data_IF_056562836992
#
_entry.id   IF_056562836992
#
_cell.length_a   1.000
_cell.length_b   1.000
_cell.length_c   1.000
_cell.angle_alpha   90.00
_cell.angle_beta   90.00
_cell.angle_gamma   90.00
#
_symmetry.space_group_name_H-M   'P 1'
#
loop_
_entity.id
_entity.type
_entity.pdbx_description
1 polymer ?
#
# COMPACT_ATOMS: atom_id res chain seq x y z
N UNK A 1 -9.96 -9.91 13.55
CA UNK A 1 -9.47 -10.61 12.49
C UNK A 1 -7.80 -10.52 12.51
N UNK A 2 -6.39 -10.97 12.63
CA UNK A 2 -5.09 -10.51 12.32
C UNK A 2 -5.06 -10.42 11.15
N UNK A 3 -3.87 -9.62 10.96
CA UNK A 3 -3.14 -9.36 9.37
C UNK A 3 -2.59 -10.19 8.55
N UNK A 4 -2.20 -11.28 9.84
CA UNK A 4 -1.69 -12.76 8.75
C UNK A 4 -3.55 -12.90 7.76
N UNK A 5 -4.34 -13.21 8.59
CA UNK A 5 -5.55 -13.49 7.54
C UNK A 5 -5.57 -12.57 6.21
N UNK A 6 -5.86 -11.60 6.64
CA UNK A 6 -6.08 -10.43 5.84
C UNK A 6 -5.20 -10.26 4.51
N UNK A 7 -3.62 -10.74 4.81
CA UNK A 7 -2.57 -11.42 3.82
C UNK A 7 -2.92 -12.72 3.08
N UNK A 8 -3.05 -13.63 3.96
CA UNK A 8 -3.30 -14.79 3.33
C UNK A 8 -5.21 -14.42 2.27
N UNK A 9 -5.64 -14.15 2.53
CA UNK A 9 -7.08 -13.25 2.12
C UNK A 9 -6.55 -13.30 0.89
N UNK A 10 -6.25 -12.00 1.00
CA UNK A 10 -5.48 -11.60 -0.43
C UNK A 10 -4.62 -12.16 -1.42
N UNK A 11 -3.89 -12.69 -0.69
CA UNK A 11 -3.14 -13.53 -1.67
C UNK A 11 -3.81 -15.01 -2.60
N UNK A 12 -4.85 -15.43 -1.69
CA UNK A 12 -5.89 -16.62 -1.70
C UNK A 12 -6.52 -15.79 -3.45
N UNK A 13 -7.20 -14.85 -3.25
CA UNK A 13 -7.46 -13.84 -4.26
C UNK A 13 -6.63 -14.08 -5.20
N UNK A 14 -5.82 -13.19 -5.26
CA UNK A 14 -4.69 -12.92 -6.20
C UNK A 14 -4.27 -14.52 -7.14
N UNK A 15 -3.83 -15.25 -6.27
CA UNK A 15 -3.28 -16.53 -6.75
C UNK A 15 -4.69 -17.33 -7.41
N UNK A 16 -5.77 -17.38 -7.22
CA UNK A 16 -6.55 -17.79 -7.65
C UNK A 16 -7.45 -17.03 -9.45
N UNK A 17 -7.06 -15.57 -9.23
CA UNK A 17 -7.17 -15.02 -10.08
C UNK A 17 -5.99 -15.48 -11.57
N UNK A 18 -4.55 -15.95 -10.73
CA UNK A 18 -3.83 -15.76 -12.32
C UNK A 18 -3.42 -14.33 -12.36
N UNK A 19 -3.19 -13.53 -11.61
CA UNK A 19 -2.77 -11.97 -12.03
C UNK A 19 -1.40 -12.33 -12.37
N UNK A 20 -1.02 -11.10 -13.03
CA UNK A 20 0.70 -10.69 -13.64
C UNK A 20 0.80 -9.36 -12.61
N UNK A 21 0.03 -8.85 -11.63
CA UNK A 21 0.44 -7.34 -11.29
C UNK A 21 2.05 -7.36 -10.77
N UNK A 22 2.41 -6.31 -10.42
CA UNK A 22 3.54 -6.13 -9.87
C UNK A 22 3.26 -4.83 -8.63
N UNK A 23 3.20 -6.02 -7.19
CA UNK A 23 3.08 -5.52 -6.20
C UNK A 23 3.57 -5.57 -5.10
N UNK A 24 3.99 -4.78 -3.86
CA UNK A 24 4.82 -4.63 -2.86
C UNK A 24 3.94 -4.36 -1.09
N UNK A 25 4.14 -5.38 -0.51
CA UNK A 25 3.73 -4.91 0.89
C UNK A 25 4.48 -3.74 1.53
N UNK A 26 4.00 -2.65 1.86
CA UNK A 26 5.18 -1.67 2.35
C UNK A 26 4.24 -1.51 3.77
N UNK A 27 5.16 -0.59 5.06
CA UNK A 27 4.68 0.05 6.23
C UNK A 27 4.46 -1.35 7.08
N UNK A 28 3.61 -1.23 8.59
CA UNK A 28 3.64 -1.91 9.42
C UNK A 28 3.73 -3.23 8.97
N UNK A 29 2.51 -4.15 8.53
CA UNK A 29 2.68 -5.78 7.53
C UNK A 29 4.03 -5.93 6.99
N UNK A 30 4.48 -5.32 5.89
CA UNK A 30 5.60 -5.68 5.50
C UNK A 30 6.66 -5.66 6.85
N UNK A 31 6.74 -5.03 7.40
CA UNK A 31 8.01 -4.98 8.75
C UNK A 31 7.69 -6.23 9.51
N UNK A 32 6.28 -6.07 9.89
CA UNK A 32 6.32 -7.43 11.12
C UNK A 32 6.96 -8.80 9.79
N UNK A 33 6.73 -9.15 8.76
CA UNK A 33 6.98 -10.15 7.92
C UNK A 33 8.61 -10.21 7.73
N UNK A 34 9.40 -9.00 8.17
CA UNK A 34 10.58 -8.81 8.30
C UNK A 34 10.85 -9.05 9.22
N UNK A 35 10.06 -9.68 10.55
CA UNK A 35 10.35 -9.42 12.31
C UNK A 35 10.12 -8.58 12.97
N UNK A 36 10.00 -7.40 12.56
CA UNK A 36 10.22 -6.58 13.46
C UNK A 36 9.18 -6.70 14.42
N UNK A 37 9.50 -6.48 15.53
CA UNK A 37 8.26 -6.59 17.08
C UNK A 37 7.34 -5.20 17.22
N UNK A 38 6.35 -5.62 16.23
CA UNK A 38 4.90 -4.66 16.46
C UNK A 38 3.71 -4.76 16.27
N UNK A 39 2.38 -4.20 16.53
CA UNK A 39 1.09 -4.55 15.98
C UNK A 39 0.73 -3.90 14.48
N UNK A 40 0.54 -4.81 13.55
CA UNK A 40 0.37 -3.85 12.32
C UNK A 40 -1.46 -3.14 12.20
N UNK A 41 -1.34 -2.05 11.92
CA UNK A 41 -2.85 -1.36 11.63
C UNK A 41 -3.61 -1.73 10.95
N UNK A 42 -2.81 -2.06 9.41
CA UNK A 42 -3.21 -2.05 8.32
C UNK A 42 -2.38 -3.13 7.16
N UNK A 43 -2.73 -3.44 6.06
CA UNK A 43 -1.97 -3.84 5.24
C UNK A 43 -2.05 -2.55 3.65
N UNK A 44 -0.75 -2.31 3.74
CA UNK A 44 -0.57 -1.57 2.58
C UNK A 44 0.14 -2.04 1.27
N UNK A 45 -0.65 -2.33 0.69
CA UNK A 45 -0.24 -2.91 -0.54
C UNK A 45 0.07 -1.60 -1.90
N UNK A 46 1.44 -1.79 -2.14
CA UNK A 46 1.87 -0.62 -2.99
C UNK A 46 2.00 -1.24 -4.65
N UNK A 47 1.48 -1.07 -5.78
CA UNK A 47 1.89 -1.53 -6.89
C UNK A 47 2.36 -0.48 -8.15
N UNK A 48 2.86 -1.10 -8.91
CA UNK A 48 3.77 -0.39 -9.59
C UNK A 48 3.45 0.32 -11.05
N UNK A 49 2.30 -0.46 -11.07
CA UNK A 49 1.40 0.32 -12.59
C UNK A 49 -0.16 0.44 -12.03
N UNK A 50 -0.62 1.96 -12.52
CA UNK A 50 -2.19 1.94 -12.38
C UNK A 50 -3.13 1.19 -12.77
N UNK A 51 -2.96 0.16 -13.72
CA UNK A 51 -3.52 -0.78 -13.92
C UNK A 51 -3.67 -1.66 -13.07
N UNK A 52 -2.76 -1.99 -12.37
CA UNK A 52 -2.81 -3.20 -10.94
C UNK A 52 -3.76 -2.73 -10.19
N UNK A 53 -3.95 -1.43 -9.64
CA UNK A 53 -4.77 -0.73 -8.96
C UNK A 53 -6.43 -1.24 -9.59
N UNK A 54 -6.56 -1.29 -11.01
CA UNK A 54 -7.46 -2.18 -11.01
C UNK A 54 -8.17 -3.28 -11.23
N UNK A 55 -7.14 -3.86 -11.50
CA UNK A 55 -7.10 -5.25 -11.08
C UNK A 55 -7.29 -6.31 -9.99
N UNK A 56 -6.41 -5.40 -8.73
CA UNK A 56 -6.87 -5.78 -7.41
C UNK A 56 -8.17 -5.08 -7.02
N UNK A 57 -8.13 -3.87 -7.56
CA UNK A 57 -9.49 -3.75 -6.78
C UNK A 57 -10.75 -4.35 -7.30
N UNK A 58 -10.84 -4.57 -8.45
CA UNK A 58 -11.67 -5.68 -8.97
C UNK A 58 -11.59 -7.27 -8.24
N UNK A 59 -10.46 -7.81 -7.44
CA UNK A 59 -10.59 -8.78 -6.82
C UNK A 59 -10.93 -8.71 -5.25
N UNK A 60 -11.03 -7.26 -4.54
CA UNK A 60 -11.33 -6.77 -3.53
C UNK A 60 -12.74 -7.01 -3.45
N UNK A 61 -13.88 -6.71 -4.64
CA UNK A 61 -14.82 -6.12 -4.83
C UNK A 61 -16.19 -6.57 -3.96
N UNK A 62 -15.72 -8.06 -3.79
CA UNK A 62 -16.27 -8.81 -2.66
C UNK A 62 -16.22 -8.20 -0.95
N UNK A 63 -15.37 -7.11 -1.13
CA UNK A 63 -15.39 -6.39 0.48
C UNK A 63 -15.40 -4.85 0.08
N UNK A 64 -16.22 -4.90 -1.29
CA UNK A 64 -16.43 -3.50 -1.41
C UNK A 64 -17.76 -3.45 -0.65
N UNK A 65 -17.71 -1.72 0.05
CA UNK A 65 -19.35 -1.52 -0.10
C UNK A 65 -20.32 -1.33 -1.03
N UNK A 66 -22.11 -1.92 -0.93
CA UNK A 66 -22.93 -1.87 -1.86
C UNK A 66 -23.12 -0.48 -2.93
N UNK A 67 -22.85 0.84 -1.92
CA UNK A 67 -22.79 1.87 -2.00
C UNK A 67 -21.57 2.37 -1.96
N UNK A 68 -22.02 4.05 -2.86
CA UNK A 68 -20.30 4.47 -2.55
C UNK A 68 -20.84 5.12 -1.21
N UNK A 69 -19.22 5.50 -0.69
CA UNK A 69 -18.97 6.68 0.62
C UNK A 69 -19.39 7.66 0.76
N UNK A 70 -20.35 8.01 1.17
CA UNK A 70 -20.36 9.50 1.61
C UNK A 70 -19.26 10.29 2.28
N UNK A 71 -18.45 10.02 3.03
CA UNK A 71 -17.20 10.35 3.44
C UNK A 71 -16.21 10.69 2.35
N UNK A 72 -15.72 11.55 2.60
CA UNK A 72 -14.38 12.47 1.84
C UNK A 72 -13.35 10.92 2.03
N UNK A 73 -12.77 10.65 0.52
CA UNK A 73 -11.24 9.82 0.54
C UNK A 73 -10.60 10.71 1.09
N UNK A 74 -10.69 11.74 1.68
CA UNK A 74 -9.00 12.29 2.69
C UNK A 74 -9.95 11.74 4.02
N UNK A 75 -11.42 11.49 4.39
CA UNK A 75 -11.58 10.81 5.78
C UNK A 75 -10.71 9.24 5.91
N UNK A 76 -10.02 9.43 6.96
CA UNK A 76 -9.17 7.44 7.50
C UNK A 76 -10.61 6.45 7.27
N UNK A 77 -11.78 6.64 7.59
CA UNK A 77 -12.82 5.72 7.45
C UNK A 77 -13.48 5.98 6.42
N UNK A 78 -12.65 6.35 4.79
CA UNK A 78 -13.69 6.55 3.78
C UNK A 78 -13.18 4.57 3.11
N UNK A 79 -13.99 4.24 2.35
CA UNK A 79 -14.26 2.62 1.92
C UNK A 79 -14.58 2.75 0.76
N UNK A 80 -13.63 2.11 -0.14
CA UNK A 80 -13.99 1.74 -1.61
C UNK A 80 -15.44 0.82 -1.86
N UNK A 81 -16.36 1.36 -2.51
CA UNK A 81 -17.39 0.70 -3.22
C UNK A 81 -17.32 0.19 -4.40
N UNK A 82 -18.58 -0.62 -4.79
CA UNK A 82 -18.67 -0.97 -6.31
C UNK A 82 -18.85 -0.07 -7.22
N UNK A 83 -19.09 1.01 -6.87
CA UNK A 83 -19.24 2.24 -7.74
C UNK A 83 -18.47 2.98 -7.99
N UNK A 84 -17.34 3.03 -6.74
CA UNK A 84 -16.18 4.11 -6.70
C UNK A 84 -15.14 2.67 -5.94
N UNK A 85 -14.65 2.18 -6.35
CA UNK A 85 -13.50 1.21 -6.13
C UNK A 85 -12.23 1.81 -5.51
N UNK A 86 -12.17 2.55 -6.08
CA UNK A 86 -10.78 3.57 -6.19
C UNK A 86 -10.85 5.18 -6.62
N UNK A 87 -10.28 6.19 -5.95
CA UNK A 87 -9.99 7.49 -6.36
C UNK A 87 -8.57 7.30 -6.57
N UNK A 88 -8.50 9.11 -7.44
CA UNK A 88 -7.00 9.53 -8.07
C UNK A 88 -7.13 11.01 -7.38
N UNK A 89 -5.97 11.32 -6.80
CA UNK A 89 -5.82 12.93 -6.33
C UNK A 89 -4.75 13.07 -6.84
N UNK A 90 -4.68 13.88 -7.15
CA UNK A 90 -2.84 15.14 -7.58
C UNK A 90 -2.56 15.52 -6.20
N UNK A 91 -1.40 15.73 -5.90
CA UNK A 91 -0.61 17.02 -4.84
C UNK A 91 0.13 17.99 -5.59
N UNK A 92 -0.10 18.75 -4.53
CA UNK A 92 0.73 20.21 -5.22
C UNK A 92 2.42 19.51 -5.26
N UNK A 93 2.94 18.74 -4.62
CA UNK A 93 4.38 18.18 -4.65
C UNK A 93 4.79 17.68 -6.14
N UNK A 94 3.27 17.45 -6.95
CA UNK A 94 3.10 16.95 -7.90
C UNK A 94 3.17 15.30 -8.57
N UNK A 95 2.95 14.38 -7.62
CA UNK A 95 2.63 13.47 -7.65
C UNK A 95 1.12 13.03 -7.49
N UNK A 96 0.61 11.87 -8.08
CA UNK A 96 -0.56 11.74 -7.88
C UNK A 96 -0.62 10.01 -7.39
N UNK A 97 -1.89 10.08 -6.58
CA UNK A 97 -2.15 8.64 -6.09
C UNK A 97 -3.56 8.20 -6.55
N UNK A 98 -3.28 6.53 -7.07
CA UNK A 98 -4.56 6.20 -7.07
C UNK A 98 -4.90 4.59 -6.52
N UNK A 99 -5.37 5.58 -5.86
CA UNK A 99 -6.18 4.05 -4.12
C UNK A 99 -6.81 4.07 -3.52
N UNK A 100 -7.24 2.75 -3.35
CA UNK A 100 -8.46 1.94 -2.99
C UNK A 100 -8.54 1.79 -1.39
N UNK A 101 -9.51 1.18 -0.90
CA UNK A 101 -9.18 1.24 0.41
C UNK A 101 -10.71 -0.20 1.40
N UNK A 102 -10.35 -1.30 1.70
CA UNK A 102 -11.28 -2.29 1.58
C UNK A 102 -10.98 -2.28 3.31
N UNK A 103 -12.20 -3.34 4.02
CA UNK A 103 -12.36 -4.04 5.13
C UNK A 103 -12.52 -5.63 5.00
N UNK A 104 -11.46 -6.46 5.22
CA UNK A 104 -11.67 -7.93 5.15
C UNK A 104 -11.82 -8.45 6.70
N UNK A 105 -13.11 -7.99 7.52
CA UNK A 105 -13.58 -8.04 8.32
C UNK A 105 -13.30 -6.68 9.01
N UNK A 106 -12.73 -7.06 10.34
CA UNK A 106 -12.55 -5.45 10.76
C UNK A 106 -10.99 -4.95 10.46
N UNK A 107 -9.73 -5.95 9.84
CA UNK A 107 -8.61 -5.02 9.10
C UNK A 107 -8.60 -4.46 7.79
N UNK A 108 -8.01 -3.34 7.94
CA UNK A 108 -7.79 -2.02 6.61
C UNK A 108 -7.00 -3.11 5.94
N UNK A 109 -7.14 -2.78 4.48
CA UNK A 109 -6.28 -3.31 2.89
C UNK A 109 -6.55 -2.09 2.53
N UNK A 110 -5.34 -1.46 2.25
CA UNK A 110 -5.08 -0.24 1.53
C UNK A 110 -4.05 -0.86 -0.05
N UNK A 111 -4.88 -0.35 -1.18
CA UNK A 111 -3.83 -0.57 -2.60
C UNK A 111 -4.12 0.81 -3.01
N UNK A 112 -2.37 0.64 -3.19
CA UNK A 112 -1.69 2.15 -4.08
C UNK A 112 -1.22 2.34 -5.33
N UNK A 113 -1.55 2.83 -6.48
CA UNK A 113 -0.27 3.23 -7.06
C UNK A 113 0.20 4.96 -7.04
N UNK A 114 1.16 5.23 -7.03
CA UNK A 114 1.91 6.56 -7.19
C UNK A 114 2.12 7.05 -8.02
N UNK A 115 1.75 7.86 -9.32
CA UNK A 115 2.50 8.41 -10.81
C UNK A 115 2.97 9.59 -10.02
N UNK A 116 4.18 9.96 -11.31
CA UNK A 116 5.01 10.92 -11.22
C UNK A 116 5.46 11.37 -10.10
N UNK A 117 6.06 10.57 -9.48
CA UNK A 117 7.16 10.23 -7.87
C UNK A 117 8.49 10.92 -8.17
N UNK A 118 8.44 12.20 -8.94
CA UNK A 118 9.32 13.44 -9.24
C UNK A 118 9.26 13.95 -7.86
N UNK A 119 8.02 14.51 -7.98
CA UNK A 119 7.90 15.14 -6.62
C UNK A 119 8.34 14.54 -5.42
N UNK A 120 8.68 13.21 -5.27
CA UNK A 120 8.88 12.92 -3.96
C UNK A 120 10.63 12.63 -3.81
N UNK A 121 11.47 13.47 -2.54
CA UNK A 121 12.67 13.20 -2.71
C UNK A 121 12.85 11.52 -2.24
N UNK A 122 12.80 11.39 -2.97
CA UNK A 122 14.02 9.69 -3.72
C UNK A 122 15.67 10.10 -4.10
N UNK A 123 16.38 9.40 -4.12
CA UNK A 123 17.31 9.40 -4.41
C UNK A 123 18.49 8.25 -3.82
N UNK A 124 19.30 7.12 -4.72
CA UNK A 124 20.38 6.48 -4.79
C UNK A 124 21.36 7.29 -3.99
N UNK A 125 21.90 8.87 -4.51
CA UNK A 125 22.93 9.53 -4.34
C UNK A 125 23.41 10.26 -3.27
N UNK A 126 21.76 10.61 -2.76
CA UNK A 126 22.24 11.65 -1.18
C UNK A 126 20.89 11.80 -0.46
N UNK A 127 19.55 11.80 -1.01
CA UNK A 127 18.65 11.94 -0.11
C UNK A 127 18.09 10.57 0.46
N UNK A 128 18.33 9.62 -0.08
CA UNK A 128 17.79 8.19 0.76
C UNK A 128 16.60 8.14 -0.26
N UNK A 129 16.26 6.91 0.19
CA UNK A 129 14.58 5.74 -0.51
C UNK A 129 13.69 6.04 0.19
N UNK A 130 12.47 6.87 -0.39
CA UNK A 130 10.81 6.70 0.02
C UNK A 130 10.46 5.19 -0.27
N UNK A 131 9.63 4.53 1.02
CA UNK A 131 8.48 3.78 0.47
C UNK A 131 7.78 3.88 -0.50
N UNK A 132 7.23 4.96 -0.82
CA UNK A 132 6.62 5.23 -2.05
C UNK A 132 7.15 5.41 -3.39
N UNK A 133 8.23 5.45 -3.26
CA UNK A 133 9.34 5.71 -4.15
C UNK A 133 9.77 4.98 -5.86
N UNK A 134 10.28 5.50 -6.66
CA UNK A 134 10.59 5.05 -7.69
C UNK A 134 11.69 3.95 -7.28
N UNK A 135 12.51 3.74 -6.50
CA UNK A 135 14.15 2.72 -6.61
C UNK A 135 13.45 1.78 -5.43
N UNK A 136 12.22 1.53 -4.77
CA UNK A 136 12.04 0.20 -4.13
C UNK A 136 11.56 -0.91 -4.62
N UNK A 137 11.30 -0.89 -5.97
CA UNK A 137 11.24 -1.35 -6.92
C UNK A 137 13.20 -2.63 -7.01
N UNK A 138 13.80 -1.88 -7.51
CA UNK A 138 15.18 -2.35 -7.22
C UNK A 138 15.67 -2.79 -6.34
N UNK A 139 15.23 -2.85 -5.08
CA UNK A 139 15.50 -3.30 -3.80
C UNK A 139 14.49 -4.35 -3.31
N UNK A 140 13.15 -4.63 -3.92
CA UNK A 140 12.20 -5.76 -2.97
C UNK A 140 12.83 -6.93 -2.70
N UNK A 141 12.59 -7.16 -1.15
CA UNK A 141 12.81 -8.32 -1.23
C UNK A 141 11.73 -8.75 -0.97
N UNK A 142 11.82 -10.66 -1.28
CA UNK A 142 10.56 -11.83 -0.56
C UNK A 142 10.41 -12.08 0.45
N UNK A 143 9.86 -12.41 0.87
CA UNK A 143 9.69 -13.22 2.13
C UNK A 143 8.50 -14.50 2.06
N UNK A 144 8.85 -15.46 3.14
CA UNK A 144 7.76 -17.11 2.77
C UNK A 144 7.15 -16.29 3.99
N UNK A 145 5.70 -16.61 3.68
CA UNK A 145 4.21 -16.57 4.31
C UNK A 145 3.46 -17.94 3.83
N UNK A 146 3.52 -18.42 4.64
CA UNK A 146 2.85 -20.03 4.89
C UNK A 146 3.20 -20.43 3.28
N UNK A 147 2.45 -20.58 2.34
CA UNK A 147 2.79 -21.03 1.07
C UNK A 147 3.13 -20.01 0.01
N UNK A 148 2.95 -19.19 0.47
CA UNK A 148 2.61 -17.34 -0.22
C UNK A 148 4.65 -17.43 -0.58
N UNK A 149 4.83 -16.02 -1.54
CA UNK A 149 6.20 -15.56 -1.60
C UNK A 149 5.37 -14.19 -1.60
N UNK A 150 6.14 -13.11 -0.46
CA UNK A 150 5.34 -12.02 -0.72
C UNK A 150 6.52 -11.19 -1.00
N UNK A 151 6.05 -10.47 -2.00
CA UNK A 151 7.69 -8.72 -2.19
C UNK A 151 7.31 -8.28 -1.29
N UNK A 152 8.26 -7.70 -0.69
CA UNK A 152 8.27 -6.49 0.57
C UNK A 152 8.98 -5.19 0.49
N UNK A 153 9.20 -4.03 0.74
CA UNK A 153 10.28 -3.02 0.71
C UNK A 153 11.21 -3.88 2.25
N UNK A 154 12.17 -3.65 1.98
CA UNK A 154 13.51 -3.53 3.03
C UNK A 154 13.05 -3.01 4.38
N UNK A 155 13.15 -3.12 5.21
CA UNK A 155 13.34 -2.58 6.85
C UNK A 155 14.14 -1.19 6.84
N UNK A 156 15.22 -1.27 5.95
CA UNK A 156 15.99 -0.29 5.83
C UNK A 156 15.48 0.87 5.37
N UNK A 157 14.46 0.84 4.08
CA UNK A 157 13.96 2.09 3.57
C UNK A 157 12.49 2.50 4.04
N UNK A 158 11.87 1.30 5.11
CA UNK A 158 10.84 1.62 5.98
C UNK A 158 11.06 2.39 6.99
N UNK A 159 12.59 2.45 7.46
CA UNK A 159 12.81 2.69 8.37
C UNK A 159 12.90 4.42 7.99
N UNK A 160 14.21 4.81 7.03
CA UNK A 160 14.04 6.40 6.49
C UNK A 160 12.78 6.65 6.03
N UNK A 161 11.62 5.81 5.71
CA UNK A 161 10.62 6.94 5.42
C UNK A 161 9.90 7.39 6.63
N UNK A 162 9.87 6.35 8.09
CA UNK A 162 9.91 6.75 9.11
C UNK A 162 10.48 7.96 9.77
N UNK A 163 11.50 7.68 9.37
CA UNK A 163 12.68 8.67 10.38
C UNK A 163 12.28 10.26 9.28
N UNK A 164 12.16 9.97 8.06
CA UNK A 164 11.42 12.12 7.45
C UNK A 164 9.84 11.97 8.20
N UNK A 165 9.14 11.07 8.24
CA UNK A 165 7.72 11.28 8.89
C UNK A 165 8.18 11.96 9.99
N UNK A 166 8.90 11.32 11.00
CA UNK A 166 9.17 12.10 12.43
C UNK A 166 10.07 13.36 12.18
N UNK A 167 10.75 13.37 11.39
CA UNK A 167 11.85 14.89 11.42
C UNK A 167 10.74 15.96 10.65
N UNK A 168 9.69 15.60 10.26
CA UNK A 168 8.67 16.98 9.61
C UNK A 168 7.73 16.79 10.79
N UNK A 169 7.42 16.47 12.21
CA UNK A 169 6.91 16.65 12.88
C UNK A 169 7.29 17.70 13.72
N UNK A 170 8.30 18.79 13.07
CA UNK A 170 8.13 20.06 13.83
C UNK A 170 7.87 20.75 12.63
N UNK A 171 7.22 20.28 11.06
CA UNK A 171 6.47 21.33 10.27
C UNK A 171 5.98 20.60 9.56
N UNK A 172 4.70 20.22 9.78
CA UNK A 172 3.37 20.23 8.82
C UNK A 172 3.04 19.10 7.74
N UNK A 173 2.11 18.30 8.14
CA UNK A 173 1.75 17.53 7.41
C UNK A 173 1.63 17.35 5.77
N UNK A 174 2.13 16.69 5.10
CA UNK A 174 2.00 16.26 3.44
C UNK A 174 1.58 14.80 3.41
#
# INVERSE_FOLDING_TARGET
MSWNEALRTFCELYSAANLNCNWIVVGSVGSVLQGAEMTPNDLDIYVKDIDDVIQIAALLEPYSMGTKSELSYFDADWLSSINEPYFTQSFDSGFTWTKGKWKIQDFSIEVVHISDSAGIPDSVTGEGIWEGGQYIWTHAKTIDFEKYVIPVVPLEIQLESNMRRNSKTESTPF
#
